data_IF_358049974792
#
_entry.id   IF_358049974792
#
_cell.length_a   1.000
_cell.length_b   1.000
_cell.length_c   1.000
_cell.angle_alpha   90.00
_cell.angle_beta   90.00
_cell.angle_gamma   90.00
#
_symmetry.space_group_name_H-M   'P 1'
#
loop_
_entity.id
_entity.type
_entity.pdbx_description
1 polymer ?
#
# COMPACT_ATOMS: atom_id res chain seq x y z
N UNK A 1 -15.63 -12.25 5.42
CA UNK A 1 -14.28 -11.56 6.10
C UNK A 1 -14.58 -9.73 6.57
N UNK A 2 -14.42 -9.07 6.99
CA UNK A 2 -14.72 -7.64 7.38
C UNK A 2 -13.21 -7.26 7.68
N UNK A 3 -12.70 -6.13 7.06
CA UNK A 3 -11.54 -5.32 7.39
C UNK A 3 -12.39 -4.45 8.44
N UNK A 4 -11.42 -4.18 9.38
CA UNK A 4 -11.67 -3.54 10.51
C UNK A 4 -10.75 -1.86 10.68
N UNK A 5 -9.41 -2.06 10.52
CA UNK A 5 -8.79 -1.00 10.06
C UNK A 5 -7.52 -0.91 9.18
N UNK A 6 -7.03 0.30 8.82
CA UNK A 6 -5.60 -0.14 7.57
C UNK A 6 -4.73 0.78 8.46
N UNK A 7 -3.63 0.11 8.29
CA UNK A 7 -2.40 1.39 9.10
C UNK A 7 -1.11 0.89 8.00
N UNK A 8 -1.04 2.06 7.68
CA UNK A 8 0.23 2.07 6.33
C UNK A 8 1.44 3.10 7.56
N UNK A 9 2.84 2.15 7.14
CA UNK A 9 4.07 3.14 7.28
C UNK A 9 4.92 2.99 5.94
N UNK A 10 5.23 3.87 5.36
CA UNK A 10 6.43 3.97 4.50
C UNK A 10 5.97 2.86 3.32
N UNK A 11 4.50 3.04 3.05
CA UNK A 11 4.50 2.48 1.51
C UNK A 11 4.20 3.67 0.91
N UNK A 12 5.42 3.30 -0.01
CA UNK A 12 5.17 4.06 -1.96
C UNK A 12 4.74 5.55 -1.36
N UNK A 13 3.90 6.55 -1.85
CA UNK A 13 3.53 7.44 -1.49
C UNK A 13 2.80 8.65 0.21
N UNK A 14 2.68 7.19 0.90
CA UNK A 14 2.16 7.36 2.24
C UNK A 14 3.35 6.94 3.04
N UNK A 15 3.56 8.57 4.19
CA UNK A 15 4.47 8.23 4.89
C UNK A 15 3.84 7.34 6.17
N UNK A 16 2.85 7.62 6.71
CA UNK A 16 2.56 7.02 7.64
C UNK A 16 0.29 7.56 7.36
N UNK A 17 -0.59 6.23 7.57
CA UNK A 17 -1.83 6.38 7.65
C UNK A 17 -2.31 5.77 8.23
N UNK A 18 -3.92 5.96 9.14
CA UNK A 18 -4.35 5.00 9.74
C UNK A 18 -6.16 5.50 9.44
N UNK A 19 -7.06 4.16 8.45
CA UNK A 19 -8.12 4.24 8.33
C UNK A 19 -9.24 3.21 9.79
N UNK A 20 -9.77 3.69 10.67
CA UNK A 20 -10.64 2.68 11.45
C UNK A 20 -12.08 2.74 10.48
N UNK A 21 -12.50 1.58 10.37
CA UNK A 21 -13.90 1.63 9.81
C UNK A 21 -15.08 1.01 11.26
N UNK A 22 -14.37 1.02 12.17
CA UNK A 22 -14.97 0.66 13.27
C UNK A 22 -15.67 1.83 13.81
N UNK A 23 -14.84 3.14 13.76
CA UNK A 23 -14.84 4.56 14.42
C UNK A 23 -16.08 5.05 13.19
N UNK A 24 -16.90 6.07 13.83
CA UNK A 24 -17.78 7.03 12.95
C UNK A 24 -17.19 8.08 12.67
N UNK A 25 -17.39 8.65 11.85
CA UNK A 25 -18.84 8.75 10.99
C UNK A 25 -18.26 6.75 9.67
N UNK A 26 -17.36 6.67 9.51
CA UNK A 26 -17.43 5.40 8.80
C UNK A 26 -17.96 3.93 9.12
N UNK A 27 -18.04 3.66 10.48
CA UNK A 27 -18.55 2.48 10.93
C UNK A 27 -20.48 2.82 10.84
N UNK A 28 -20.86 3.57 10.27
CA UNK A 28 -22.21 4.51 10.28
C UNK A 28 -22.72 4.36 8.57
N UNK A 29 -21.78 5.00 7.64
CA UNK A 29 -21.69 5.14 6.52
C UNK A 29 -22.14 4.02 5.27
N UNK A 30 -21.93 2.84 5.66
CA UNK A 30 -21.72 2.13 4.92
C UNK A 30 -21.60 1.73 3.08
N UNK A 31 -21.63 3.02 3.00
CA UNK A 31 -20.19 3.20 1.98
C UNK A 31 -19.56 4.38 1.78
N UNK A 32 -18.06 4.65 1.35
CA UNK A 32 -17.32 5.34 1.25
C UNK A 32 -17.08 5.43 0.40
N UNK A 33 -16.24 7.22 -0.25
CA UNK A 33 -15.08 6.97 -1.42
C UNK A 33 -13.99 7.38 -0.80
N UNK A 34 -12.49 7.22 -1.19
CA UNK A 34 -11.36 7.84 -1.70
C UNK A 34 -10.83 8.58 -2.18
N UNK A 35 -10.98 10.02 -1.94
CA UNK A 35 -10.70 10.28 -2.84
C UNK A 35 -9.31 11.52 -2.93
N UNK A 36 -9.09 12.38 -3.96
CA UNK A 36 -7.96 12.99 -4.12
C UNK A 36 -7.12 13.31 -5.65
N UNK A 37 -5.94 14.13 -5.49
CA UNK A 37 -5.02 14.42 -6.80
C UNK A 37 -4.65 13.08 -7.37
N UNK A 38 -4.51 13.01 -8.80
CA UNK A 38 -3.20 12.05 -8.81
C UNK A 38 -2.05 11.85 -8.18
N UNK A 39 -1.54 10.68 -7.87
CA UNK A 39 -0.34 10.93 -6.94
C UNK A 39 -0.50 11.14 -5.35
N UNK A 40 -1.60 11.49 -4.83
CA UNK A 40 -2.12 11.58 -3.60
C UNK A 40 -1.80 9.66 -2.53
N UNK A 41 -2.24 8.96 -2.98
CA UNK A 41 -1.53 7.44 -2.97
C UNK A 41 -3.10 6.90 -2.56
N UNK A 42 -4.36 6.90 -3.04
CA UNK A 42 -5.43 6.21 -3.32
C UNK A 42 -5.31 5.00 -3.52
N UNK A 43 -4.27 4.53 -4.31
CA UNK A 43 -4.55 3.21 -4.51
C UNK A 43 -3.20 2.27 -3.66
N UNK A 44 -2.32 3.45 -3.49
CA UNK A 44 -1.66 3.20 -2.19
C UNK A 44 -2.19 2.02 -1.29
N UNK A 45 -3.55 3.09 -0.62
CA UNK A 45 -3.77 2.57 0.60
C UNK A 45 -4.65 1.33 -0.15
N UNK A 46 -5.21 1.17 -1.17
CA UNK A 46 -5.67 -0.51 -1.74
C UNK A 46 -4.59 -1.88 -1.68
N UNK A 47 -3.30 -1.28 -2.19
CA UNK A 47 -2.20 -2.04 -2.21
C UNK A 47 -1.72 -2.46 -1.06
N UNK A 48 -1.52 -1.43 0.12
CA UNK A 48 -1.66 -2.04 1.58
C UNK A 48 -2.26 -3.04 1.86
N UNK A 49 -3.76 -2.80 1.46
CA UNK A 49 -4.46 -4.12 1.53
C UNK A 49 -4.53 -5.61 0.80
N UNK A 50 -3.93 -5.41 0.28
CA UNK A 50 -3.19 -6.11 -0.87
C UNK A 50 -1.94 -6.71 -0.45
N UNK A 51 -1.31 -5.85 0.08
CA UNK A 51 -0.02 -6.09 0.34
C UNK A 51 -0.21 -7.22 1.70
N UNK A 52 -0.80 -6.63 3.07
CA UNK A 52 -1.25 -6.90 4.06
C UNK A 52 -2.07 -8.94 4.05
N UNK A 53 -2.10 -8.98 3.59
CA UNK A 53 -3.38 -10.43 2.90
C UNK A 53 -2.92 -11.38 2.50
N UNK A 54 -2.00 -10.71 0.95
CA UNK A 54 -1.56 -11.92 0.53
C UNK A 54 0.21 -11.65 -0.15
N UNK A 55 0.46 -10.82 0.84
CA UNK A 55 2.20 -10.90 -0.02
C UNK A 55 2.23 -9.92 -1.41
N UNK A 56 1.00 -9.54 -2.27
CA UNK A 56 1.43 -9.61 -3.51
C UNK A 56 0.17 -7.96 -4.24
N UNK A 57 0.71 -7.18 -4.91
CA UNK A 57 -0.44 -5.82 -5.45
C UNK A 57 -0.77 -6.53 -6.85
N UNK A 58 -1.75 -5.40 -7.50
CA UNK A 58 -2.02 -5.11 -8.55
C UNK A 58 -0.78 -4.89 -8.99
N UNK A 59 -0.11 -4.08 -8.43
CA UNK A 59 1.33 -3.15 -8.91
C UNK A 59 1.96 -3.99 -9.43
N UNK A 60 2.78 -5.00 -8.76
CA UNK A 60 3.63 -5.64 -9.32
C UNK A 60 3.10 -6.89 -10.05
N UNK A 61 1.76 -7.29 -10.77
CA UNK A 61 1.84 -7.92 -11.28
C UNK A 61 1.89 -8.18 -13.03
N UNK A 62 3.27 -7.93 -13.49
CA UNK A 62 3.62 -7.50 -14.89
C UNK A 62 5.31 -8.17 -15.32
N UNK A 63 6.17 -8.24 -14.11
CA UNK A 63 7.77 -8.00 -14.84
C UNK A 63 8.56 -9.78 -13.54
N UNK A 64 8.94 -10.82 -14.50
CA UNK A 64 9.70 -11.54 -13.71
C UNK A 64 11.19 -11.44 -14.43
N UNK A 65 11.81 -10.39 -14.72
CA UNK A 65 12.75 -10.71 -15.56
C UNK A 65 14.30 -9.11 -14.96
N UNK A 66 13.01 -7.81 -14.30
CA UNK A 66 13.89 -6.61 -14.35
C UNK A 66 14.08 -6.55 -12.71
N UNK A 67 15.33 -6.35 -12.69
CA UNK A 67 16.00 -5.77 -11.57
C UNK A 67 16.12 -4.13 -11.34
N UNK A 68 15.96 -3.90 -10.42
CA UNK A 68 16.38 -2.27 -10.08
C UNK A 68 16.76 -2.45 -8.65
N UNK A 69 17.38 -1.23 -8.57
CA UNK A 69 18.46 -0.92 -7.13
C UNK A 69 17.11 -0.92 -6.24
N UNK A 70 17.40 -0.92 -4.95
CA UNK A 70 16.33 -0.50 -3.68
C UNK A 70 17.51 -0.38 -2.57
N UNK A 71 17.75 0.18 -1.76
CA UNK A 71 18.60 0.51 -1.15
C UNK A 71 19.54 0.05 -1.35
N UNK A 72 20.62 0.03 -2.19
CA UNK A 72 21.36 -1.34 -2.74
C UNK A 72 21.80 -2.57 -2.80
N UNK A 73 20.52 -2.96 -2.82
CA UNK A 73 20.35 -4.35 -3.33
C UNK A 73 19.59 -4.20 -4.22
N UNK A 74 19.70 -5.30 -5.30
CA UNK A 74 19.17 -5.53 -6.78
C UNK A 74 18.16 -6.91 -6.36
N UNK A 75 16.82 -5.94 -6.24
CA UNK A 75 15.38 -6.53 -6.12
C UNK A 75 14.68 -6.81 -7.60
N UNK A 76 14.06 -7.75 -7.67
CA UNK A 76 13.17 -7.61 -8.78
C UNK A 76 12.28 -6.89 -8.59
N UNK A 77 11.81 -6.52 -9.86
CA UNK A 77 10.86 -5.47 -10.11
C UNK A 77 9.41 -5.41 -8.97
N UNK A 78 9.07 -7.01 -8.93
CA UNK A 78 7.53 -7.54 -9.00
C UNK A 78 7.81 -7.48 -6.85
N UNK A 79 9.08 -7.69 -6.64
CA UNK A 79 8.99 -7.59 -4.95
C UNK A 79 8.73 -6.65 -4.37
N UNK A 80 7.68 -7.20 -3.23
CA UNK A 80 6.99 -6.28 -2.50
C UNK A 80 7.48 -4.95 -1.76
N UNK A 81 9.21 -5.43 -1.62
CA UNK A 81 10.04 -4.13 -1.28
C UNK A 81 9.94 -2.95 -2.11
N UNK A 82 9.51 -3.07 -3.23
CA UNK A 82 9.55 -1.77 -4.35
C UNK A 82 8.56 -1.20 -3.75
N UNK A 83 7.71 -1.43 -3.06
CA UNK A 83 6.30 -0.62 -2.44
C UNK A 83 7.20 0.14 -1.65
N UNK A 84 8.23 -0.12 -0.60
CA UNK A 84 8.63 0.83 0.51
C UNK A 84 9.29 2.24 -0.48
N UNK A 85 8.67 3.46 0.63
CA UNK A 85 9.24 4.45 0.02
C UNK A 85 10.74 4.65 -0.03
N UNK A 86 10.82 5.21 -0.51
CA UNK A 86 12.67 4.99 -1.27
C UNK A 86 13.50 5.12 0.26
N UNK A 87 14.66 4.85 0.50
CA UNK A 87 15.29 5.05 2.02
C UNK A 87 14.61 4.56 3.15
N UNK A 88 13.34 4.18 2.86
CA UNK A 88 12.99 3.28 4.17
C UNK A 88 13.54 1.85 4.46
N UNK A 89 13.94 1.50 5.61
CA UNK A 89 14.08 -0.14 5.98
C UNK A 89 12.84 -0.79 6.61
N UNK A 90 11.76 -0.21 6.76
CA UNK A 90 10.53 -1.01 7.45
C UNK A 90 9.58 -0.28 6.82
N UNK A 91 8.29 -0.94 6.95
CA UNK A 91 6.86 -0.29 6.13
C UNK A 91 5.64 -1.47 7.08
#
# INVERSE_FOLDING_TARGET
MKILAIRVHQLASILDAEVDFSASPLKEAGLFAITGDTGAGKSTLLDAICLALYNKTARLRGDTGNKIDFNGDNIKLNDSRNLLRRGAGQG
#
